data_IF_772510867362
#
_entry.id   IF_772510867362
#
_cell.length_a   1.000
_cell.length_b   1.000
_cell.length_c   1.000
_cell.angle_alpha   90.00
_cell.angle_beta   90.00
_cell.angle_gamma   90.00
#
_symmetry.space_group_name_H-M   'P 1'
#
loop_
_entity.id
_entity.type
_entity.pdbx_description
1 polymer ?
#
# COMPACT_ATOMS: atom_id res chain seq x y z
N UNK A 1 26.90 -30.82 4.93
CA UNK A 1 25.46 -29.69 5.40
C UNK A 1 25.78 -29.44 4.68
N UNK A 2 25.19 -29.12 3.60
CA UNK A 2 25.42 -27.41 2.74
C UNK A 2 24.67 -26.68 3.42
N UNK A 3 25.34 -25.30 3.91
CA UNK A 3 24.51 -24.46 4.20
C UNK A 3 24.33 -23.84 2.92
N UNK A 4 22.55 -23.59 2.96
CA UNK A 4 22.08 -22.94 1.82
C UNK A 4 22.39 -21.90 2.53
N UNK A 5 23.36 -20.69 1.52
CA UNK A 5 23.59 -20.00 1.86
C UNK A 5 22.29 -18.79 1.25
N UNK A 6 21.79 -18.65 2.71
CA UNK A 6 20.43 -16.98 2.62
C UNK A 6 21.46 -16.03 2.13
N UNK A 7 20.86 -15.38 1.06
CA UNK A 7 22.03 -13.83 -0.14
C UNK A 7 21.05 -12.77 0.75
N UNK A 8 21.91 -11.83 1.32
CA UNK A 8 21.00 -10.36 1.34
C UNK A 8 19.73 -9.57 0.75
N UNK A 9 20.43 -10.06 -0.71
CA UNK A 9 19.68 -9.70 -1.72
C UNK A 9 19.13 -11.15 -2.53
N UNK A 10 18.14 -11.47 -3.03
CA UNK A 10 17.57 -12.75 -4.13
C UNK A 10 16.81 -12.77 -4.95
N UNK A 11 16.55 -12.96 -6.07
CA UNK A 11 16.27 -12.92 -6.81
C UNK A 11 14.88 -14.58 -6.45
N UNK A 12 13.96 -14.91 -5.95
CA UNK A 12 13.45 -16.30 -6.07
C UNK A 12 13.01 -16.57 -7.09
N UNK A 13 13.02 -17.75 -7.39
CA UNK A 13 12.96 -18.93 -8.41
C UNK A 13 11.54 -19.15 -8.60
N UNK A 14 10.50 -19.94 -7.70
CA UNK A 14 9.29 -19.87 -7.95
C UNK A 14 8.20 -18.63 -8.44
N UNK A 15 7.15 -19.17 -9.02
CA UNK A 15 6.25 -18.16 -9.31
C UNK A 15 5.64 -17.00 -8.35
N UNK A 16 5.15 -16.04 -8.73
CA UNK A 16 4.50 -15.07 -7.83
C UNK A 16 3.81 -15.70 -7.20
N UNK A 17 2.88 -16.88 -7.66
CA UNK A 17 1.69 -17.60 -7.37
C UNK A 17 2.35 -18.24 -6.24
N UNK A 18 3.02 -19.30 -6.27
CA UNK A 18 4.03 -20.34 -5.14
C UNK A 18 4.51 -19.35 -4.20
N UNK A 19 5.04 -18.51 -4.34
CA UNK A 19 5.60 -17.65 -3.35
C UNK A 19 5.01 -17.23 -2.19
N UNK A 20 3.81 -16.41 -3.04
CA UNK A 20 2.24 -15.43 -1.93
C UNK A 20 1.91 -16.21 -1.11
N UNK A 21 2.32 -18.16 -1.29
CA UNK A 21 1.14 -18.80 -0.38
C UNK A 21 1.88 -19.33 0.98
N UNK A 22 2.78 -18.21 1.49
CA UNK A 22 3.67 -18.28 2.23
C UNK A 22 3.51 -17.19 3.51
N UNK A 23 2.88 -15.92 2.93
CA UNK A 23 2.62 -15.30 3.45
C UNK A 23 2.18 -15.48 4.62
N UNK A 24 0.85 -16.34 4.72
CA UNK A 24 0.25 -16.14 6.28
C UNK A 24 1.71 -16.97 7.44
N UNK A 25 2.92 -17.70 7.20
CA UNK A 25 3.10 -18.21 7.89
C UNK A 25 4.69 -17.02 8.23
N UNK A 26 4.75 -15.68 7.63
CA UNK A 26 5.82 -14.58 8.21
C UNK A 26 5.43 -14.07 9.80
N UNK A 27 4.39 -14.63 10.00
CA UNK A 27 3.58 -13.50 11.40
C UNK A 27 2.80 -12.18 10.50
N UNK A 28 3.45 -10.57 11.29
CA UNK A 28 2.71 -9.46 10.99
C UNK A 28 3.74 -9.15 9.70
N UNK A 29 2.59 -9.37 8.48
CA UNK A 29 3.42 -8.43 7.06
C UNK A 29 2.49 -6.76 7.09
N UNK A 30 3.39 -6.13 6.61
CA UNK A 30 3.19 -4.48 5.67
C UNK A 30 2.80 -4.58 4.45
N UNK A 31 1.94 -4.39 4.07
CA UNK A 31 1.23 -4.04 2.65
C UNK A 31 1.46 -2.79 2.22
N UNK A 32 3.16 -2.38 1.42
CA UNK A 32 3.05 -1.12 1.62
C UNK A 32 2.98 -0.62 -0.04
N UNK A 33 1.95 0.18 -0.58
CA UNK A 33 2.37 0.83 -1.88
C UNK A 33 2.56 2.28 -2.36
N UNK A 34 2.84 2.54 -3.43
CA UNK A 34 2.67 4.73 -3.52
C UNK A 34 2.56 4.70 -4.93
N UNK A 35 1.22 5.94 -5.11
CA UNK A 35 1.20 5.74 -6.96
C UNK A 35 -0.03 7.41 -6.03
N UNK A 36 0.49 8.30 -7.41
CA UNK A 36 -0.57 9.42 -7.38
C UNK A 36 -0.63 10.28 -5.91
N UNK A 37 0.89 10.86 -5.41
CA UNK A 37 1.21 11.40 -4.13
C UNK A 37 0.47 10.69 -2.62
N UNK A 38 0.14 9.56 -2.95
CA UNK A 38 -0.15 8.71 -1.80
C UNK A 38 0.45 7.59 -1.51
N UNK A 39 0.92 6.84 -0.05
CA UNK A 39 1.24 5.41 0.48
C UNK A 39 -0.01 5.12 1.02
N UNK A 40 -0.18 4.11 0.44
CA UNK A 40 -0.80 2.94 1.09
C UNK A 40 -0.64 1.86 2.19
N UNK A 41 -0.42 1.87 3.04
CA UNK A 41 -0.08 0.20 4.01
C UNK A 41 -1.03 -0.10 4.47
N UNK A 42 -1.28 -1.70 4.30
CA UNK A 42 -1.97 -2.69 5.44
C UNK A 42 -1.02 -3.61 5.90
N UNK A 43 -1.28 -3.17 7.49
CA UNK A 43 -0.73 -4.12 8.51
C UNK A 43 -0.91 -5.06 9.04
N UNK A 44 -0.47 -6.84 9.59
CA UNK A 44 -1.08 -7.11 10.32
C UNK A 44 -0.52 -8.87 9.46
N UNK A 45 -1.42 -10.09 10.40
CA UNK A 45 -1.08 -11.37 9.77
C UNK A 45 -2.35 -11.20 8.56
N UNK A 46 -1.56 -11.86 7.73
CA UNK A 46 -2.51 -12.18 6.55
C UNK A 46 -2.72 -13.50 7.02
N UNK A 47 -4.06 -13.45 7.03
CA UNK A 47 -5.05 -15.10 7.35
C UNK A 47 -5.08 -15.96 6.19
N UNK A 48 -5.26 -15.56 4.95
CA UNK A 48 -5.43 -16.52 4.08
C UNK A 48 -4.37 -15.74 2.63
N UNK A 49 -4.14 -16.59 1.92
CA UNK A 49 -3.82 -16.34 0.47
C UNK A 49 -4.73 -17.51 -0.51
N UNK A 50 -5.15 -16.76 -1.92
CA UNK A 50 -5.77 -17.30 -2.49
C UNK A 50 -5.80 -17.31 -3.90
N UNK A 51 -5.00 -18.34 -4.58
CA UNK A 51 -4.96 -17.89 -6.13
C UNK A 51 -5.93 -18.33 -7.06
N UNK A 52 -6.18 -17.80 -8.09
CA UNK A 52 -7.02 -18.11 -9.09
C UNK A 52 -6.88 -17.42 -10.55
N UNK A 53 -6.09 -18.36 -11.34
CA UNK A 53 -5.97 -17.83 -12.82
C UNK A 53 -4.90 -16.55 -12.66
N UNK A 54 -4.87 -15.52 -12.28
CA UNK A 54 -3.71 -14.70 -12.89
C UNK A 54 -4.14 -13.26 -11.10
N UNK A 55 -4.95 -14.15 -10.71
CA UNK A 55 -5.26 -13.06 -9.40
C UNK A 55 -4.76 -13.78 -8.00
N UNK A 56 -4.24 -13.35 -7.32
CA UNK A 56 -4.03 -13.28 -5.59
C UNK A 56 -4.40 -12.45 -4.58
N UNK A 57 -5.63 -13.22 -4.07
CA UNK A 57 -6.18 -12.64 -3.11
C UNK A 57 -5.94 -12.74 -1.69
N UNK A 58 -5.43 -11.97 -0.93
CA UNK A 58 -5.13 -11.55 0.67
C UNK A 58 -5.93 -11.20 1.11
N UNK A 59 -6.61 -12.10 1.98
CA UNK A 59 -7.19 -11.85 2.74
C UNK A 59 -7.40 -12.23 4.35
N UNK A 60 -8.48 -11.33 5.00
CA UNK A 60 -8.23 -11.72 7.02
C UNK A 60 -8.18 -10.60 7.39
N UNK A 61 -8.62 -10.64 9.01
CA UNK A 61 -8.78 -9.23 9.55
C UNK A 61 -8.17 -7.78 9.37
N UNK A 62 -6.72 -7.90 8.78
CA UNK A 62 -5.80 -6.58 8.23
C UNK A 62 -5.41 -6.89 7.01
N UNK A 63 -6.31 -7.42 5.81
CA UNK A 63 -5.50 -7.21 4.77
C UNK A 63 -6.86 -7.55 3.85
N UNK A 64 -7.01 -6.85 2.83
CA UNK A 64 -8.18 -6.84 1.52
C UNK A 64 -7.38 -6.36 0.54
N UNK A 65 -6.62 -7.17 -0.29
CA UNK A 65 -5.94 -6.66 -1.70
C UNK A 65 -6.06 -8.25 -2.11
N UNK A 66 -6.27 -6.99 -3.72
CA UNK A 66 -5.57 -8.45 -4.88
C UNK A 66 -4.43 -8.31 -5.86
N UNK A 67 -3.43 -8.84 -6.05
CA UNK A 67 -2.55 -8.88 -6.95
C UNK A 67 -2.80 -9.47 -8.01
N UNK A 68 -2.56 -8.66 -9.06
CA UNK A 68 -2.76 -9.15 -10.89
C UNK A 68 -0.82 -9.13 -10.79
N UNK A 69 -1.39 -10.88 -10.80
CA UNK A 69 -0.33 -11.84 -11.41
C UNK A 69 0.31 -11.76 -12.71
N UNK A 70 -0.40 -11.07 -13.45
CA UNK A 70 -0.14 -10.97 -14.60
C UNK A 70 0.95 -9.83 -15.03
N UNK A 71 0.50 -9.15 -14.53
CA UNK A 71 1.95 -7.61 -13.83
C UNK A 71 2.71 -7.96 -13.02
N UNK A 72 2.36 -8.35 -11.76
CA UNK A 72 3.99 -8.98 -11.07
C UNK A 72 4.40 -10.11 -11.99
N UNK A 73 5.55 -10.04 -11.94
CA UNK A 73 6.13 -11.49 -12.79
C UNK A 73 7.41 -12.20 -11.91
N UNK A 74 7.81 -10.98 -11.12
CA UNK A 74 9.05 -12.06 -10.09
C UNK A 74 9.48 -10.76 -8.63
N UNK A 75 9.44 -11.98 -7.29
CA UNK A 75 9.66 -11.39 -6.34
C UNK A 75 11.24 -11.42 -5.74
N UNK A 76 11.90 -10.25 -5.35
CA UNK A 76 12.91 -10.24 -4.82
C UNK A 76 12.60 -10.23 -2.99
N UNK A 77 13.56 -11.33 -2.34
CA UNK A 77 13.55 -11.14 -1.59
C UNK A 77 14.47 -10.32 -0.47
N UNK A 78 14.78 -9.09 -0.11
CA UNK A 78 15.23 -8.66 0.44
C UNK A 78 15.69 -8.67 1.80
N UNK A 79 16.61 -8.59 2.59
CA UNK A 79 16.98 -8.81 3.75
C UNK A 79 17.96 -7.65 4.41
N UNK A 80 18.55 -6.52 3.45
CA UNK A 80 18.85 -6.06 3.72
C UNK A 80 18.37 -4.22 4.35
N UNK A 81 17.23 -4.17 4.12
CA UNK A 81 16.46 -3.43 5.18
C UNK A 81 16.52 -3.00 6.48
N UNK A 82 16.91 -2.02 6.89
CA UNK A 82 16.65 -1.73 8.14
C UNK A 82 16.08 -0.39 8.82
N UNK A 83 15.52 -0.29 9.76
CA UNK A 83 14.85 0.60 10.18
C UNK A 83 15.25 0.83 11.68
N UNK A 84 15.76 2.19 12.15
CA UNK A 84 16.77 2.17 13.22
C UNK A 84 17.77 0.82 13.51
N UNK A 85 17.47 0.12 14.93
CA UNK A 85 17.97 -1.05 15.19
C UNK A 85 17.42 -2.33 14.67
N UNK A 86 16.19 -2.58 13.91
CA UNK A 86 15.73 -3.32 13.75
C UNK A 86 16.17 -3.98 12.10
N UNK A 87 16.16 -5.10 11.54
CA UNK A 87 16.11 -5.71 10.35
C UNK A 87 14.67 -5.60 9.77
N UNK A 88 14.04 -5.61 8.72
CA UNK A 88 12.89 -5.27 7.85
C UNK A 88 13.00 -5.98 6.41
N UNK A 89 13.02 -7.54 6.69
CA UNK A 89 13.02 -7.85 5.35
C UNK A 89 11.71 -7.85 4.99
N UNK A 90 12.05 -7.51 3.31
CA UNK A 90 10.88 -7.53 2.48
C UNK A 90 10.85 -8.15 1.00
N UNK A 91 9.67 -8.55 0.40
CA UNK A 91 9.01 -9.60 -0.81
C UNK A 91 9.21 -7.79 -1.25
N UNK A 92 10.24 -7.55 -3.01
CA UNK A 92 9.96 -6.38 -3.42
C UNK A 92 9.11 -7.23 -4.71
N UNK A 93 8.27 -6.99 -4.98
CA UNK A 93 6.85 -7.51 -5.78
C UNK A 93 7.13 -6.56 -7.05
N UNK A 94 7.96 -7.16 -8.04
CA UNK A 94 8.29 -6.52 -9.56
C UNK A 94 7.71 -7.01 -10.50
N UNK A 95 7.33 -6.14 -11.44
CA UNK A 95 6.98 -5.70 -12.69
C UNK A 95 8.12 -7.28 -14.01
N UNK A 96 8.06 -6.75 -15.18
CA UNK A 96 8.72 -7.60 -16.06
C UNK A 96 9.86 -6.81 -16.53
N UNK A 97 9.71 -5.35 -16.20
CA UNK A 97 10.88 -4.43 -16.22
C UNK A 97 12.45 -4.73 -15.02
N UNK A 98 11.50 -5.15 -14.16
CA UNK A 98 12.03 -4.95 -12.73
C UNK A 98 12.12 -4.08 -11.98
N UNK A 99 10.88 -2.84 -12.39
CA UNK A 99 10.53 -1.97 -11.66
C UNK A 99 9.58 -2.66 -10.34
N UNK A 100 10.06 -2.49 -8.82
CA UNK A 100 9.53 -2.22 -8.14
C UNK A 100 7.69 -1.74 -7.22
N UNK A 101 6.77 -2.95 -7.64
CA UNK A 101 5.46 -2.52 -7.80
C UNK A 101 4.84 -1.67 -6.10
N UNK A 102 5.37 -2.55 -5.36
CA UNK A 102 4.86 -2.54 -4.15
C UNK A 102 5.59 -3.64 -3.59
N UNK A 103 5.71 -3.28 -1.61
CA UNK A 103 6.73 -4.56 -1.25
C UNK A 103 5.56 -5.03 0.23
N UNK A 104 6.26 -6.26 0.64
CA UNK A 104 5.42 -6.87 1.28
C UNK A 104 6.67 -7.33 2.55
N UNK A 105 6.62 -6.27 3.55
CA UNK A 105 8.07 -6.24 4.39
C UNK A 105 6.84 -7.56 5.64
N UNK A 106 8.37 -7.98 6.19
CA UNK A 106 7.84 -8.85 7.49
C UNK A 106 8.22 -8.04 8.48
N UNK A 107 7.29 -7.43 9.15
CA UNK A 107 7.48 -6.56 10.96
C UNK A 107 8.07 -7.31 11.99
N UNK A 108 8.48 -8.39 12.40
CA UNK A 108 8.90 -9.33 13.17
C UNK A 108 10.11 -9.64 12.76
N UNK A 109 10.77 -9.26 11.47
CA UNK A 109 11.97 -9.33 11.32
C UNK A 109 12.95 -10.63 10.55
N UNK A 110 14.07 -11.21 10.65
CA UNK A 110 14.55 -11.80 9.93
C UNK A 110 13.87 -13.77 9.83
N UNK A 111 13.74 -14.11 10.86
CA UNK A 111 13.48 -15.22 11.61
C UNK A 111 11.90 -15.48 11.39
N UNK A 112 11.34 -15.15 11.47
CA UNK A 112 9.63 -15.10 11.01
C UNK A 112 9.53 -15.71 9.33
N UNK A 113 10.48 -14.62 8.36
CA UNK A 113 10.65 -14.41 7.45
C UNK A 113 11.38 -15.85 6.57
N UNK A 114 12.27 -15.81 7.29
CA UNK A 114 13.29 -16.55 6.44
C UNK A 114 12.54 -18.26 6.33
N UNK A 115 11.69 -18.40 7.61
CA UNK A 115 11.06 -19.98 8.24
C UNK A 115 9.93 -20.00 7.51
N UNK A 116 9.22 -18.80 6.68
CA UNK A 116 7.99 -18.77 6.05
C UNK A 116 9.04 -19.54 4.71
N UNK A 117 10.01 -18.88 4.11
CA UNK A 117 10.35 -18.64 2.30
C UNK A 117 11.20 -20.16 2.91
N UNK A 118 11.61 -20.69 3.59
CA UNK A 118 12.46 -22.11 3.69
C UNK A 118 11.94 -22.74 3.12
N UNK A 119 11.00 -23.59 2.93
CA UNK A 119 10.70 -24.44 1.51
C UNK A 119 11.22 -24.50 0.42
N UNK A 120 11.42 -23.10 0.20
CA UNK A 120 11.41 -22.43 -1.50
C UNK A 120 12.83 -22.44 -1.92
N UNK A 121 13.94 -23.00 -0.87
CA UNK A 121 15.38 -22.93 -0.93
C UNK A 121 16.10 -21.39 -1.94
N UNK A 122 17.03 -21.88 -1.73
CA UNK A 122 18.10 -20.02 -2.36
C UNK A 122 17.70 -19.73 -3.53
N UNK A 123 17.26 -18.42 -3.97
CA UNK A 123 17.49 -17.41 -5.07
C UNK A 123 18.33 -17.82 -5.67
N UNK A 124 18.22 -17.07 -6.76
CA UNK A 124 19.40 -16.22 -7.67
C UNK A 124 19.86 -15.08 -6.89
N UNK A 125 21.72 -15.07 -6.44
CA UNK A 125 21.72 -13.91 -5.66
C UNK A 125 21.78 -12.23 -6.34
N UNK A 126 21.56 -11.56 -5.90
CA UNK A 126 21.65 -10.23 -6.53
C UNK A 126 22.36 -9.49 -5.96
N UNK A 127 23.01 -8.26 -6.51
CA UNK A 127 23.60 -7.10 -6.26
C UNK A 127 22.16 -6.70 -5.00
N UNK A 128 22.99 -5.79 -4.42
CA UNK A 128 22.52 -4.93 -2.80
C UNK A 128 21.72 -3.60 -4.12
N UNK A 129 20.78 -3.70 -3.41
CA UNK A 129 19.87 -2.35 -3.83
C UNK A 129 20.88 -0.81 -3.55
N UNK A 130 21.19 -0.16 -4.81
CA UNK A 130 21.22 1.04 -4.22
C UNK A 130 19.72 1.83 -3.73
N UNK A 131 20.36 1.96 -2.40
CA UNK A 131 19.90 3.49 -1.64
C UNK A 131 20.00 4.53 -2.39
N UNK A 132 18.43 5.12 -2.64
CA UNK A 132 18.52 6.69 -3.29
C UNK A 132 18.33 7.09 -1.98
N UNK A 133 19.24 8.18 -1.72
CA UNK A 133 19.89 8.88 -0.74
C UNK A 133 18.17 9.55 -0.66
N UNK A 134 17.57 9.64 0.99
CA UNK A 134 16.59 10.38 0.71
C UNK A 134 16.78 12.09 0.29
N UNK A 135 15.60 12.57 -0.55
CA UNK A 135 15.86 13.87 -1.49
C UNK A 135 16.10 14.65 -0.18
N UNK A 136 17.22 15.46 0.19
CA UNK A 136 17.24 16.45 1.27
C UNK A 136 16.76 17.78 1.34
N UNK A 137 15.38 17.90 0.22
CA UNK A 137 14.57 19.08 0.52
C UNK A 137 13.91 19.02 1.63
N UNK A 138 14.17 19.98 2.55
CA UNK A 138 12.89 20.72 3.19
C UNK A 138 11.45 19.91 2.74
N UNK A 139 10.94 19.22 3.73
CA UNK A 139 9.33 19.38 2.88
C UNK A 139 8.39 20.31 3.36
N UNK A 140 8.02 21.14 2.38
CA UNK A 140 7.06 21.92 2.96
C UNK A 140 5.97 21.63 3.65
N UNK A 141 5.69 22.96 4.26
CA UNK A 141 4.78 22.64 5.44
C UNK A 141 3.15 22.97 4.65
N UNK A 142 2.08 21.89 5.49
CA UNK A 142 1.29 21.58 4.72
C UNK A 142 0.09 22.84 4.75
N UNK A 143 -0.10 22.99 3.20
CA UNK A 143 -1.01 24.26 3.35
C UNK A 143 -1.93 24.23 3.96
N UNK A 144 -2.57 25.66 4.58
CA UNK A 144 -3.95 25.77 5.16
C UNK A 144 -5.76 25.36 4.54
N UNK A 145 -5.06 25.44 3.07
CA UNK A 145 -5.82 24.85 1.60
C UNK A 145 -5.93 23.28 1.20
N UNK A 146 -5.32 22.94 1.81
CA UNK A 146 -4.99 21.59 1.17
C UNK A 146 -6.02 21.04 0.75
N UNK A 147 -6.14 20.22 -0.07
CA UNK A 147 -7.62 19.49 -0.64
C UNK A 147 -7.53 18.06 0.38
N UNK A 148 -6.57 17.53 0.69
CA UNK A 148 -6.49 16.39 1.45
C UNK A 148 -6.87 16.91 2.76
N UNK A 149 -6.19 17.59 3.24
CA UNK A 149 -6.49 18.01 4.64
C UNK A 149 -7.90 18.31 4.60
N UNK A 150 -8.71 19.46 4.30
CA UNK A 150 -9.93 19.32 4.20
C UNK A 150 -10.87 18.46 3.89
N UNK A 151 -10.95 17.45 3.03
CA UNK A 151 -11.50 16.08 3.14
C UNK A 151 -11.61 15.34 4.08
N UNK A 152 -10.46 14.80 4.54
CA UNK A 152 -10.34 14.29 5.94
C UNK A 152 -11.05 14.42 7.22
N UNK A 153 -10.44 16.20 7.29
CA UNK A 153 -11.50 16.78 8.56
C UNK A 153 -12.87 17.03 7.81
N UNK A 154 -13.75 16.95 6.97
CA UNK A 154 -14.82 17.04 6.67
C UNK A 154 -15.64 15.44 7.11
N UNK A 155 -14.85 14.60 6.31
CA UNK A 155 -14.86 13.25 6.74
C UNK A 155 -15.22 12.54 8.48
N UNK A 156 -14.32 12.84 8.84
CA UNK A 156 -13.97 12.72 10.32
C UNK A 156 -14.98 13.50 11.15
N UNK A 157 -15.34 14.65 10.29
CA UNK A 157 -16.82 15.51 11.83
C UNK A 157 -18.08 14.98 10.87
N UNK A 158 -17.93 14.37 9.58
CA UNK A 158 -19.00 13.75 9.66
C UNK A 158 -19.55 12.45 10.40
N UNK A 159 -18.85 12.14 11.53
CA UNK A 159 -18.98 10.63 11.90
C UNK A 159 -19.25 9.41 11.43
N UNK A 160 -19.26 9.28 10.24
CA UNK A 160 -19.56 8.30 9.24
C UNK A 160 -18.21 7.67 9.15
N UNK A 161 -18.55 5.95 9.09
CA UNK A 161 -17.40 5.47 8.49
C UNK A 161 -17.54 5.34 6.83
N UNK A 162 -16.00 5.15 6.43
CA UNK A 162 -16.02 5.11 4.73
C UNK A 162 -15.07 4.02 4.30
N UNK A 163 -14.75 3.61 3.43
CA UNK A 163 -13.81 3.10 2.60
C UNK A 163 -12.56 3.75 2.03
N UNK A 164 -11.23 3.22 2.07
CA UNK A 164 -10.13 3.80 1.33
C UNK A 164 -10.01 3.05 0.29
N UNK A 165 -9.92 3.22 -0.72
CA UNK A 165 -9.42 2.20 -1.99
C UNK A 165 -8.13 2.64 -2.09
N UNK A 166 -7.08 1.69 -2.46
CA UNK A 166 -5.89 1.95 -3.35
C UNK A 166 -5.55 1.43 -4.81
N UNK A 167 -5.40 2.17 -5.52
CA UNK A 167 -5.06 0.94 -6.67
C UNK A 167 -4.02 1.45 -7.91
N UNK A 168 -3.34 0.51 -8.35
CA UNK A 168 -1.81 0.69 -9.46
C UNK A 168 -2.20 -0.65 -10.02
N UNK A 169 -1.31 0.04 -11.54
CA UNK A 169 -0.81 -1.68 -12.08
C UNK A 169 -0.22 -2.64 -11.57
N UNK A 170 -0.63 -4.03 -11.23
CA UNK A 170 -0.21 -5.04 -9.98
C UNK A 170 -0.99 -4.78 -8.78
N UNK A 171 -1.71 -4.00 -8.51
CA UNK A 171 -1.96 -4.05 -7.02
C UNK A 171 -3.56 -3.29 -6.34
N UNK A 172 -4.32 -4.00 -6.36
CA UNK A 172 -5.66 -3.30 -4.86
C UNK A 172 -5.78 -3.54 -3.94
N UNK A 173 -5.51 -2.63 -3.26
CA UNK A 173 -5.65 -2.47 -1.23
C UNK A 173 -7.24 -1.91 -1.25
N UNK A 174 -7.72 -2.55 0.05
CA UNK A 174 -8.65 -1.94 0.44
C UNK A 174 -8.70 -1.60 1.84
N UNK A 175 -9.29 -0.96 2.89
CA UNK A 175 -9.26 -0.35 4.26
C UNK A 175 -10.65 -0.03 3.92
N UNK A 176 -11.83 -0.63 5.40
CA UNK A 176 -12.77 0.43 5.89
C UNK A 176 -12.76 0.48 7.58
N UNK A 177 -13.24 1.46 7.73
CA UNK A 177 -13.58 2.01 9.13
C UNK A 177 -13.90 3.38 9.38
N UNK A 178 -14.27 3.23 10.81
CA UNK A 178 -13.95 5.34 11.23
C UNK A 178 -12.90 5.77 11.00
N UNK A 179 -12.40 7.11 10.34
CA UNK A 179 -11.52 7.61 10.35
C UNK A 179 -11.49 7.93 11.76
N UNK A 180 -9.60 7.94 11.73
CA UNK A 180 -8.67 8.36 12.78
C UNK A 180 -8.55 9.55 12.80
N UNK A 181 -8.05 10.11 13.61
CA UNK A 181 -8.00 12.12 13.15
C UNK A 181 -6.94 12.19 12.59
N UNK A 182 -6.98 13.28 11.28
CA UNK A 182 -6.07 13.11 10.73
C UNK A 182 -4.72 13.93 11.42
N UNK A 183 -3.71 13.44 10.78
CA UNK A 183 -2.02 14.58 11.59
C UNK A 183 -1.87 14.82 10.23
N UNK A 184 -1.50 16.33 10.28
CA UNK A 184 -0.69 16.90 9.27
C UNK A 184 0.85 16.50 9.86
N UNK A 185 1.93 16.24 9.30
CA UNK A 185 3.32 16.30 9.42
C UNK A 185 4.14 16.33 8.37
N UNK A 186 5.03 16.59 8.67
CA UNK A 186 6.18 17.15 7.18
C UNK A 186 5.62 16.75 5.51
N UNK A 187 5.09 18.06 5.86
CA UNK A 187 3.95 17.90 4.36
C UNK A 187 3.00 16.70 3.77
N UNK A 188 2.56 15.81 4.82
CA UNK A 188 1.69 14.75 4.27
C UNK A 188 0.24 15.37 5.57
N UNK A 189 -0.85 14.60 5.13
CA UNK A 189 -2.13 14.65 5.95
C UNK A 189 -1.95 12.95 5.91
N UNK A 190 -1.77 12.27 7.14
CA UNK A 190 -1.47 10.88 7.57
C UNK A 190 -2.76 10.88 8.50
N UNK A 191 -3.50 9.65 7.83
CA UNK A 191 -4.35 8.70 8.89
C UNK A 191 -3.68 7.37 9.05
N UNK A 192 -4.16 6.98 10.56
CA UNK A 192 -3.26 6.38 10.79
C UNK A 192 -3.96 5.74 11.99
N UNK A 193 -3.63 4.38 12.33
CA UNK A 193 -4.20 3.33 12.89
C UNK A 193 -3.73 1.99 13.33
N UNK A 194 -4.03 1.73 13.81
CA UNK A 194 -2.97 0.09 14.35
C UNK A 194 -2.68 -0.60 12.72
N UNK A 195 -3.88 -1.04 12.00
CA UNK A 195 -3.53 -1.78 11.15
C UNK A 195 -3.30 -1.27 9.61
N UNK A 196 -3.83 0.23 9.62
CA UNK A 196 -4.11 0.81 8.56
C UNK A 196 -2.75 2.49 8.46
N UNK A 197 -2.33 2.44 7.75
CA UNK A 197 -1.72 3.63 7.68
C UNK A 197 -1.44 4.45 6.04
N UNK A 198 -2.51 5.73 6.01
CA UNK A 198 -2.21 6.11 4.52
C UNK A 198 -1.23 7.85 4.83
N UNK A 199 -0.62 7.61 3.64
CA UNK A 199 0.32 9.20 4.29
C UNK A 199 0.29 9.71 2.38
N UNK A 200 -1.00 10.91 2.99
CA UNK A 200 -1.45 11.90 1.65
C UNK A 200 -0.25 12.88 1.68
N UNK A 201 0.37 13.29 0.19
CA UNK A 201 1.24 14.69 0.16
C UNK A 201 0.76 15.53 -0.25
N UNK A 202 0.78 16.28 0.67
CA UNK A 202 0.28 17.97 0.30
C UNK A 202 0.16 18.14 -1.43
N UNK A 203 -0.69 19.23 -1.35
CA UNK A 203 -0.92 19.06 -3.02
C UNK A 203 -0.87 17.99 -3.98
N UNK A 204 -1.19 16.96 -4.09
CA UNK A 204 -1.26 16.30 -4.13
C UNK A 204 -2.36 15.43 -5.03
N UNK A 205 -3.65 16.58 -4.59
CA UNK A 205 -4.63 16.24 -5.00
C UNK A 205 -4.85 17.60 -5.56
N UNK A 206 -6.05 17.73 -6.55
CA UNK A 206 -6.61 18.76 -7.88
C UNK A 206 -8.00 18.80 -7.34
N UNK A 207 -8.74 17.43 -6.79
CA UNK A 207 -9.95 17.78 -6.53
C UNK A 207 -10.38 16.25 -6.74
N UNK A 208 -11.97 15.82 -6.33
CA UNK A 208 -12.26 14.65 -6.07
C UNK A 208 -13.82 14.30 -7.31
N UNK A 209 -13.42 13.54 -8.31
CA UNK A 209 -14.51 13.03 -9.58
C UNK A 209 -15.54 12.06 -8.87
N UNK A 210 -16.86 12.49 -8.33
CA UNK A 210 -18.26 11.84 -7.75
C UNK A 210 -18.51 10.62 -8.71
N UNK A 211 -19.07 9.54 -8.62
CA UNK A 211 -19.39 8.86 -9.21
C UNK A 211 -20.79 7.97 -8.14
N UNK A 212 -21.59 6.94 -8.28
CA UNK A 212 -22.29 6.58 -7.63
C UNK A 212 -24.03 6.63 -7.24
N UNK A 213 -24.64 5.65 -7.02
CA UNK A 213 -26.13 5.59 -6.89
C UNK A 213 -26.98 5.45 -5.74
N UNK A 214 -28.01 6.59 -5.59
CA UNK A 214 -28.21 6.53 -4.19
C UNK A 214 -27.86 6.88 -3.37
N UNK A 215 -27.23 6.94 -2.38
CA UNK A 215 -27.46 7.26 -1.12
C UNK A 215 -25.38 6.74 -1.19
N UNK A 216 -25.20 5.22 -2.19
CA UNK A 216 -23.47 4.62 -1.96
C UNK A 216 -22.83 6.23 -3.09
N UNK A 217 -21.90 6.79 -2.79
CA UNK A 217 -20.86 7.64 -3.29
C UNK A 217 -19.65 6.87 -3.26
N UNK A 218 -18.99 7.16 -4.52
CA UNK A 218 -17.36 6.97 -5.03
C UNK A 218 -16.84 8.46 -5.03
N UNK A 219 -15.65 8.81 -4.40
CA UNK A 219 -15.03 9.59 -5.17
C UNK A 219 -13.46 9.06 -4.97
N UNK A 220 -13.33 9.42 -6.62
CA UNK A 220 -12.30 9.28 -7.20
C UNK A 220 -10.92 10.04 -6.92
N UNK A 221 -10.07 10.15 -6.61
CA UNK A 221 -8.93 11.17 -6.34
C UNK A 221 -8.28 11.79 -7.90
N UNK A 222 -8.43 12.82 -7.86
CA UNK A 222 -8.12 13.43 -9.06
C UNK A 222 -6.41 14.12 -8.65
N UNK A 223 -5.65 14.45 -9.33
CA UNK A 223 -4.11 15.04 -9.37
C UNK A 223 -4.71 16.92 -9.59
N UNK A 224 -3.47 17.69 -10.05
CA UNK A 224 -3.86 18.99 -10.39
C UNK A 224 -3.96 19.36 -11.96
N UNK A 225 -3.61 18.66 -12.56
CA UNK A 225 -4.32 17.56 -13.91
C UNK A 225 -5.13 17.19 -14.28
N UNK A 226 -5.51 16.79 -13.54
CA UNK A 226 -7.20 16.25 -13.41
C UNK A 226 -7.12 14.97 -13.79
N UNK A 227 -6.01 14.57 -13.09
CA UNK A 227 -5.21 12.59 -13.81
C UNK A 227 -5.79 11.80 -12.46
N UNK A 228 -6.69 10.64 -12.77
CA UNK A 228 -6.98 9.88 -11.21
C UNK A 228 -5.31 9.60 -10.73
N UNK A 229 -5.51 9.33 -9.74
CA UNK A 229 -4.33 9.42 -8.81
C UNK A 229 -4.06 7.38 -8.14
N UNK A 230 -5.30 6.75 -8.34
CA UNK A 230 -5.51 5.74 -7.97
C UNK A 230 -5.92 5.61 -6.60
N UNK A 231 -6.25 6.77 -5.96
CA UNK A 231 -6.81 6.32 -4.69
C UNK A 231 -8.40 6.63 -4.60
N UNK A 232 -8.97 5.86 -4.00
CA UNK A 232 -10.77 6.23 -3.97
C UNK A 232 -11.51 6.49 -2.68
N UNK A 233 -12.04 7.06 -2.30
CA UNK A 233 -13.19 6.85 -1.12
C UNK A 233 -14.36 6.39 -1.57
N UNK A 234 -15.03 5.47 -0.47
CA UNK A 234 -16.29 5.48 -0.34
C UNK A 234 -17.27 5.28 0.34
N UNK A 235 -18.27 5.44 0.28
CA UNK A 235 -19.07 5.19 1.52
C UNK A 235 -20.18 6.27 1.26
N UNK A 236 -21.28 6.51 2.42
CA UNK A 236 -22.88 7.19 2.22
C UNK A 236 -22.54 8.85 1.85
N UNK A 237 -23.68 9.31 1.20
CA UNK A 237 -23.14 10.53 0.77
C UNK A 237 -23.42 11.58 1.57
N UNK A 238 -23.69 11.28 3.29
CA UNK A 238 -23.84 11.60 4.16
C UNK A 238 -22.04 12.05 5.02
N UNK A 239 -21.19 10.71 4.55
CA UNK A 239 -20.22 11.03 4.65
C UNK A 239 -19.31 12.12 4.37
N UNK A 240 -19.10 12.45 3.27
CA UNK A 240 -19.17 13.29 1.94
C UNK A 240 -19.53 14.69 1.68
N UNK A 241 -20.22 15.13 2.00
CA UNK A 241 -21.54 16.46 2.02
C UNK A 241 -20.65 17.69 2.59
N UNK A 242 -19.47 17.57 2.83
CA UNK A 242 -18.45 18.80 3.01
C UNK A 242 -17.24 18.53 2.44
N UNK A 243 -16.86 17.43 1.72
CA UNK A 243 -15.76 17.65 1.28
C UNK A 243 -15.29 18.35 -0.24
N UNK A 244 -14.43 19.07 -0.24
CA UNK A 244 -14.41 20.53 -1.38
C UNK A 244 -13.94 19.63 -2.39
N UNK A 245 -14.18 20.49 -3.20
CA UNK A 245 -13.87 20.33 -4.75
C UNK A 245 -14.50 18.81 -5.46
N UNK A 246 -15.61 18.33 -5.59
CA UNK A 246 -15.96 17.45 -5.49
C UNK A 246 -16.51 17.71 -6.71
N UNK A 247 -16.64 17.07 -8.20
CA UNK A 247 -17.15 17.32 -9.23
C UNK A 247 -17.99 16.02 -9.46
N UNK A 248 -19.04 16.16 -10.25
CA UNK A 248 -19.84 14.81 -10.94
C UNK A 248 -19.13 14.18 -12.34
N UNK A 249 -19.10 12.84 -12.13
CA UNK A 249 -18.80 12.33 -13.10
C UNK A 249 -19.77 12.47 -14.49
N UNK A 250 -19.08 13.03 -15.87
CA UNK A 250 -19.50 13.44 -16.53
C UNK A 250 -20.42 11.94 -17.41
N UNK A 251 -21.46 11.75 -17.43
CA UNK A 251 -22.29 10.64 -18.29
C UNK A 251 -22.11 10.24 -20.02
#
# INVERSE_FOLDING_TARGET
MMTETTHPRERLRQSPAEILQHLPAMGRVMLSARAGGAIHERMGAVGSVTVAGNEARLAGEFHDSVIDLSVVTSLIADRSGKMRDKVLPKLECQDASGETLFSLIGLEGLEPFDNALAALGAGEALEPALREAPSGDATPELAEDDIGAATFAAILASGQPIAIDFSKPGLFQHWAGALPEPKPMMGFVNVMQGDFHLHLKGAALGGWLSSGDGDDVRLEALDPDGKPTGLVLRGKAAAFAAVPKVHASRG
#
